data_IF_246465010271
#
_entry.id   IF_246465010271
#
_cell.length_a   1.000
_cell.length_b   1.000
_cell.length_c   1.000
_cell.angle_alpha   90.00
_cell.angle_beta   90.00
_cell.angle_gamma   90.00
#
_symmetry.space_group_name_H-M   'P 1'
#
loop_
_entity.id
_entity.type
_entity.pdbx_description
1 polymer ?
#
# COMPACT_ATOMS: atom_id res chain seq x y z
N UNK A 1 -28.38 1.57 31.87
CA UNK A 1 -27.33 1.73 30.64
C UNK A 1 -27.77 3.22 30.45
N UNK A 2 -27.08 4.24 30.47
CA UNK A 2 -26.84 5.97 30.45
C UNK A 2 -27.21 5.98 28.75
N UNK A 3 -28.23 6.77 28.54
CA UNK A 3 -28.09 7.47 27.36
C UNK A 3 -26.72 8.27 26.74
N UNK A 4 -25.67 8.67 27.06
CA UNK A 4 -24.63 8.96 26.84
C UNK A 4 -23.75 7.70 26.52
N UNK A 5 -23.90 7.02 26.80
CA UNK A 5 -22.84 5.48 26.96
C UNK A 5 -23.51 5.08 26.02
N UNK A 6 -24.84 5.22 25.46
CA UNK A 6 -25.30 4.29 23.78
C UNK A 6 -24.51 5.48 23.31
N UNK A 7 -24.46 6.71 23.25
CA UNK A 7 -24.45 7.94 22.29
C UNK A 7 -22.36 7.84 21.94
N UNK A 8 -21.61 7.31 22.98
CA UNK A 8 -20.49 6.72 23.03
C UNK A 8 -20.00 5.75 22.11
N UNK A 9 -21.05 5.19 22.28
CA UNK A 9 -20.51 3.11 21.41
C UNK A 9 -21.35 3.73 19.97
N UNK A 10 -21.96 4.60 19.94
CA UNK A 10 -22.91 4.77 18.67
C UNK A 10 -21.23 5.46 17.65
N UNK A 11 -20.93 6.77 18.40
CA UNK A 11 -19.61 7.07 17.90
C UNK A 11 -18.68 6.52 17.68
N UNK A 12 -17.76 5.93 18.29
CA UNK A 12 -16.91 4.80 18.16
C UNK A 12 -16.96 3.92 16.94
N UNK A 13 -18.13 3.13 16.76
CA UNK A 13 -18.41 2.24 15.62
C UNK A 13 -18.69 3.10 14.67
N UNK A 14 -19.37 4.23 14.76
CA UNK A 14 -19.06 5.18 13.34
C UNK A 14 -17.71 5.32 12.66
N UNK A 15 -16.78 5.68 13.64
CA UNK A 15 -15.29 6.02 13.86
C UNK A 15 -14.49 4.78 13.30
N UNK A 16 -14.88 3.52 13.58
CA UNK A 16 -13.91 2.46 13.70
C UNK A 16 -14.73 2.08 12.08
N UNK A 17 -16.00 2.37 11.89
CA UNK A 17 -16.13 1.77 10.23
C UNK A 17 -15.41 3.11 9.09
N UNK A 18 -15.39 3.98 9.22
CA UNK A 18 -14.61 4.62 8.22
C UNK A 18 -12.91 4.61 8.39
N UNK A 19 -12.31 4.45 10.01
CA UNK A 19 -11.01 4.20 10.14
C UNK A 19 -10.88 3.24 8.95
N UNK A 20 -11.87 1.61 9.46
CA UNK A 20 -11.78 0.36 8.53
C UNK A 20 -11.44 1.17 6.87
N UNK A 21 -13.02 1.77 6.41
CA UNK A 21 -12.35 2.08 5.20
C UNK A 21 -11.38 3.00 4.35
N UNK A 22 -11.48 3.96 5.12
CA UNK A 22 -9.93 4.38 4.65
C UNK A 22 -8.55 3.72 4.94
N UNK A 23 -8.35 3.07 5.55
CA UNK A 23 -7.26 1.98 5.68
C UNK A 23 -7.39 1.06 4.58
N UNK A 24 -8.36 0.64 4.21
CA UNK A 24 -8.69 -0.46 2.85
C UNK A 24 -8.27 0.42 1.80
N UNK A 25 -9.04 1.54 1.55
CA UNK A 25 -8.29 2.70 0.31
C UNK A 25 -7.05 2.99 0.13
N UNK A 26 -6.16 3.11 1.22
CA UNK A 26 -5.20 3.33 1.48
C UNK A 26 -4.19 2.06 1.02
N UNK A 27 -4.18 1.03 1.68
CA UNK A 27 -3.44 -0.61 1.11
C UNK A 27 -4.06 -0.66 -0.50
N UNK A 28 -5.34 -0.55 -0.84
CA UNK A 28 -5.36 -0.67 -2.08
C UNK A 28 -4.86 0.34 -3.10
N UNK A 29 -4.18 1.26 -2.76
CA UNK A 29 -3.90 2.27 -3.47
C UNK A 29 -2.61 2.12 -4.27
N UNK A 30 -2.61 2.53 -5.60
CA UNK A 30 -1.58 2.64 -6.42
C UNK A 30 -0.27 2.79 -5.76
N UNK A 31 -0.13 3.65 -4.98
CA UNK A 31 1.10 4.00 -4.13
C UNK A 31 1.57 2.66 -3.40
N UNK A 32 0.41 1.83 -2.57
CA UNK A 32 0.75 1.11 -1.97
C UNK A 32 1.22 -0.45 -2.54
N UNK A 33 0.77 -0.42 -3.78
CA UNK A 33 0.76 -1.54 -4.84
C UNK A 33 2.53 -1.48 -5.29
N UNK A 34 2.55 0.01 -5.97
CA UNK A 34 4.21 0.15 -6.30
C UNK A 34 5.05 -0.29 -5.26
N UNK A 35 4.74 0.05 -3.63
CA UNK A 35 5.49 -0.60 -2.61
C UNK A 35 5.81 -1.81 -2.62
N UNK A 36 4.56 -2.17 -2.68
CA UNK A 36 4.73 -3.98 -2.53
C UNK A 36 5.56 -4.33 -4.16
N UNK A 37 5.39 -3.97 -5.35
CA UNK A 37 6.46 -4.50 -6.11
C UNK A 37 7.66 -4.12 -5.79
N UNK A 38 8.17 -3.13 -5.29
CA UNK A 38 9.79 -2.71 -5.17
C UNK A 38 9.58 -3.54 -4.21
N UNK A 39 9.02 -4.06 -3.15
CA UNK A 39 9.57 -4.94 -1.95
C UNK A 39 9.62 -6.59 -2.31
N UNK A 40 8.56 -6.86 -3.30
CA UNK A 40 9.00 -7.96 -4.50
C UNK A 40 10.47 -8.23 -5.15
N UNK A 41 10.55 -7.42 -5.66
CA UNK A 41 11.76 -7.36 -6.77
C UNK A 41 13.24 -6.95 -5.41
N UNK A 42 13.12 -6.44 -4.35
CA UNK A 42 14.11 -6.30 -3.59
C UNK A 42 14.11 -7.59 -2.83
N UNK A 43 13.66 -8.14 -2.54
CA UNK A 43 13.71 -9.73 -2.18
C UNK A 43 14.31 -10.79 -3.07
N UNK A 44 14.23 -10.33 -4.21
CA UNK A 44 14.98 -11.26 -5.52
C UNK A 44 16.58 -11.22 -5.25
N UNK A 45 17.76 -12.10 -5.37
CA UNK A 45 18.70 -12.05 -5.54
C UNK A 45 19.09 -11.35 -6.83
N UNK A 46 20.61 -10.88 -7.22
CA UNK A 46 21.04 -10.55 -8.56
C UNK A 46 20.93 -11.55 -9.58
N UNK A 47 21.22 -12.46 -9.12
CA UNK A 47 20.78 -13.70 -10.59
C UNK A 47 19.31 -13.74 -11.21
N UNK A 48 18.20 -13.73 -10.04
CA UNK A 48 16.96 -13.57 -10.54
C UNK A 48 16.75 -11.66 -11.09
N UNK A 49 17.31 -11.40 -10.68
CA UNK A 49 16.94 -9.48 -11.19
C UNK A 49 17.41 -9.45 -12.55
N UNK A 50 19.14 -10.14 -12.73
CA UNK A 50 19.20 -9.99 -14.09
C UNK A 50 18.73 -11.00 -14.93
N UNK A 51 17.81 -11.97 -14.76
CA UNK A 51 17.04 -12.99 -15.75
C UNK A 51 15.86 -12.19 -16.52
N UNK A 52 15.54 -10.98 -15.30
CA UNK A 52 14.27 -9.81 -15.49
C UNK A 52 14.90 -8.95 -16.11
N UNK A 53 15.92 -8.56 -16.27
CA UNK A 53 17.08 -7.62 -17.14
C UNK A 53 16.60 -6.45 -16.37
N UNK A 54 16.66 -6.38 -14.64
CA UNK A 54 16.46 -5.65 -13.80
C UNK A 54 17.93 -5.57 -13.43
N UNK A 55 18.49 -4.10 -12.94
CA UNK A 55 19.69 -3.95 -12.06
C UNK A 55 19.26 -3.51 -10.89
N UNK A 56 19.54 -4.33 -9.79
CA UNK A 56 19.15 -3.50 -8.45
C UNK A 56 18.84 -1.96 -7.90
N UNK A 57 19.93 -1.09 -8.39
CA UNK A 57 19.42 0.38 -8.63
C UNK A 57 18.56 0.97 -9.11
N UNK A 58 18.04 0.58 -10.48
CA UNK A 58 16.76 0.57 -11.43
C UNK A 58 15.70 -0.37 -10.79
N UNK A 59 15.47 -0.52 -9.63
CA UNK A 59 14.50 -1.44 -9.13
C UNK A 59 13.25 0.08 -9.47
N UNK A 60 13.37 1.16 -8.87
CA UNK A 60 12.47 2.07 -8.07
C UNK A 60 11.96 2.59 -9.64
N UNK A 61 13.19 3.00 -10.92
CA UNK A 61 13.02 3.38 -12.16
C UNK A 61 12.35 2.27 -12.77
N UNK A 62 12.42 1.13 -13.09
CA UNK A 62 11.53 0.02 -13.42
C UNK A 62 9.79 -0.63 -13.08
N UNK A 63 9.86 0.29 -11.92
CA UNK A 63 8.77 0.27 -11.17
C UNK A 63 7.63 2.04 -11.32
N UNK A 64 8.41 2.93 -11.63
CA UNK A 64 7.82 4.02 -12.38
C UNK A 64 7.95 4.22 -13.52
N UNK A 65 7.99 3.99 -14.11
CA UNK A 65 8.70 3.98 -15.46
C UNK A 65 7.71 4.67 -16.62
N UNK A 66 6.13 3.94 -15.96
CA UNK A 66 4.85 4.50 -16.74
C UNK A 66 4.68 5.80 -16.54
N UNK A 67 5.31 6.20 -15.47
CA UNK A 67 4.81 7.81 -15.12
C UNK A 67 5.83 8.75 -15.80
N UNK A 68 7.27 8.15 -16.02
CA UNK A 68 7.87 9.10 -16.47
C UNK A 68 8.14 9.55 -17.95
N UNK A 69 7.42 8.53 -18.74
CA UNK A 69 6.96 8.52 -20.07
C UNK A 69 6.04 8.88 -20.49
N UNK A 70 4.84 9.25 -19.63
CA UNK A 70 2.95 10.05 -19.83
C UNK A 70 3.54 11.07 -20.60
#
# INVERSE_FOLDING_TARGET
MSVAHRAQHALERVGSFFGAIGHAMMVNSTGQQRLDQIHALQAKSDAELAELNIKRDNIVHEVFKDLYYA
#
